data_IF_492689616390
#
_entry.id   IF_492689616390
#
_cell.length_a   1.000
_cell.length_b   1.000
_cell.length_c   1.000
_cell.angle_alpha   90.00
_cell.angle_beta   90.00
_cell.angle_gamma   90.00
#
_symmetry.space_group_name_H-M   'P 1'
#
loop_
_entity.id
_entity.type
_entity.pdbx_description
1 polymer ?
#
# COMPACT_ATOMS: atom_id res chain seq x y z
N UNK A 1 -15.41 26.89 -67.36
CA UNK A 1 -15.38 28.09 -66.53
C UNK A 1 -16.18 28.63 -65.95
N UNK A 2 -17.41 28.47 -65.96
CA UNK A 2 -18.39 28.36 -64.50
C UNK A 2 -18.05 27.99 -63.06
N UNK A 3 -17.56 26.71 -62.96
CA UNK A 3 -16.78 25.37 -61.60
C UNK A 3 -15.57 25.97 -61.85
N UNK A 4 -15.09 26.57 -62.11
CA UNK A 4 -13.42 27.03 -61.47
C UNK A 4 -13.76 28.42 -60.73
N UNK A 5 -14.90 28.89 -61.53
CA UNK A 5 -15.65 30.78 -60.79
C UNK A 5 -16.09 30.11 -59.38
N UNK A 6 -16.29 29.27 -59.48
CA UNK A 6 -17.00 29.11 -57.75
C UNK A 6 -16.13 28.72 -57.29
N UNK A 7 -15.23 27.68 -57.62
CA UNK A 7 -13.96 26.99 -56.56
C UNK A 7 -13.53 28.50 -56.35
N UNK A 8 -13.04 29.19 -57.00
CA UNK A 8 -12.05 30.61 -56.32
C UNK A 8 -12.89 31.52 -55.39
N UNK A 9 -14.34 31.59 -56.03
CA UNK A 9 -14.83 32.40 -54.59
C UNK A 9 -15.21 31.72 -53.61
N UNK A 10 -14.97 30.31 -53.24
CA UNK A 10 -15.21 29.76 -52.06
C UNK A 10 -13.91 29.78 -51.26
N UNK A 11 -12.60 29.68 -51.93
CA UNK A 11 -10.71 29.57 -51.58
C UNK A 11 -11.12 31.61 -51.21
N UNK A 12 -11.68 32.52 -51.76
CA UNK A 12 -11.52 33.76 -51.26
C UNK A 12 -12.35 33.85 -50.17
N UNK A 13 -13.59 33.76 -50.04
CA UNK A 13 -14.37 33.56 -48.57
C UNK A 13 -13.54 32.55 -47.99
N UNK A 14 -13.11 31.57 -47.73
CA UNK A 14 -12.73 31.28 -46.77
C UNK A 14 -11.08 31.92 -45.94
N UNK A 15 -10.68 32.48 -47.28
CA UNK A 15 -9.38 33.57 -46.54
C UNK A 15 -9.94 34.96 -45.77
N UNK A 16 -10.79 35.03 -46.36
CA UNK A 16 -11.42 36.84 -45.00
C UNK A 16 -12.07 35.59 -43.91
N UNK A 17 -12.45 34.58 -43.51
CA UNK A 17 -12.62 34.14 -42.44
C UNK A 17 -11.39 33.11 -41.25
N UNK A 18 -10.52 33.09 -42.10
CA UNK A 18 -9.11 33.16 -41.32
C UNK A 18 -8.47 34.56 -41.02
N UNK A 19 -8.51 35.78 -41.80
CA UNK A 19 -8.64 36.80 -41.32
C UNK A 19 -9.09 37.97 -40.38
N UNK A 20 -10.20 37.03 -39.69
CA UNK A 20 -11.08 37.71 -38.62
C UNK A 20 -10.71 37.10 -37.48
N UNK A 21 -9.86 35.81 -37.17
CA UNK A 21 -9.38 35.68 -36.04
C UNK A 21 -8.26 35.73 -35.60
N UNK A 22 -6.99 36.50 -35.94
CA UNK A 22 -6.20 37.16 -36.15
C UNK A 22 -6.42 38.72 -34.83
N UNK A 23 -7.11 38.21 -33.51
CA UNK A 23 -7.24 38.93 -32.55
C UNK A 23 -5.83 38.98 -32.23
N UNK A 24 -5.33 40.24 -32.46
CA UNK A 24 -4.24 40.72 -32.12
C UNK A 24 -4.49 40.56 -30.09
N UNK A 25 -3.60 39.60 -30.21
CA UNK A 25 -3.19 38.99 -28.63
C UNK A 25 -2.37 40.50 -27.89
N UNK A 26 -3.02 41.90 -27.40
CA UNK A 26 -2.17 42.52 -26.90
C UNK A 26 -1.47 41.90 -26.11
N UNK A 27 -0.19 41.88 -26.12
CA UNK A 27 0.84 40.97 -24.75
C UNK A 27 0.64 42.03 -23.83
N UNK A 28 -0.05 41.49 -22.78
CA UNK A 28 -0.30 41.74 -21.51
C UNK A 28 1.07 41.79 -20.42
N UNK A 29 1.92 42.29 -21.19
CA UNK A 29 3.24 42.29 -20.53
C UNK A 29 2.46 43.05 -19.52
N UNK A 30 3.18 42.87 -18.24
CA UNK A 30 2.86 43.72 -16.73
C UNK A 30 3.46 44.87 -16.90
N UNK A 31 4.37 45.35 -17.74
CA UNK A 31 5.23 46.30 -18.19
C UNK A 31 4.66 47.43 -19.23
N UNK A 32 3.42 46.71 -19.82
CA UNK A 32 2.74 47.70 -20.92
C UNK A 32 2.33 49.06 -20.36
N UNK A 33 2.94 49.94 -20.37
CA UNK A 33 1.73 51.47 -19.59
C UNK A 33 0.71 51.43 -20.13
N UNK A 34 -0.45 50.58 -19.48
CA UNK A 34 -2.01 50.74 -19.21
C UNK A 34 -2.13 52.24 -18.50
N UNK A 35 -3.09 52.91 -19.26
CA UNK A 35 -3.64 53.76 -17.94
C UNK A 35 -4.58 53.51 -16.88
N UNK A 36 -3.55 54.22 -15.53
CA UNK A 36 -3.96 53.52 -14.98
C UNK A 36 -2.33 52.87 -13.82
N UNK A 37 -2.83 53.32 -12.61
CA UNK A 37 -1.38 53.26 -11.55
C UNK A 37 -1.71 51.76 -10.64
N UNK A 38 -2.37 51.56 -11.23
CA UNK A 38 -2.24 50.08 -10.24
C UNK A 38 -2.85 48.87 -11.24
N UNK A 39 -2.27 47.41 -11.14
CA UNK A 39 -2.47 46.51 -11.95
C UNK A 39 -2.80 45.81 -11.17
N UNK A 40 -3.86 44.75 -11.27
CA UNK A 40 -3.65 43.17 -11.08
C UNK A 40 -3.43 42.17 -11.69
N UNK A 41 -2.62 41.31 -10.91
CA UNK A 41 -1.66 40.12 -11.43
C UNK A 41 -2.30 39.02 -10.93
N UNK A 42 -2.67 38.54 -10.39
CA UNK A 42 -3.58 37.47 -9.65
C UNK A 42 -3.86 37.47 -8.38
N UNK A 43 -4.86 36.61 -8.24
CA UNK A 43 -5.75 36.32 -6.85
C UNK A 43 -6.08 34.98 -7.06
N UNK A 44 -5.49 34.70 -5.75
CA UNK A 44 -5.45 33.29 -5.60
C UNK A 44 -5.66 32.72 -3.69
N UNK A 45 -6.27 31.43 -2.99
CA UNK A 45 -5.96 30.98 -1.66
C UNK A 45 -4.48 30.84 -1.63
N UNK A 46 -3.92 31.81 -0.51
CA UNK A 46 -2.75 31.07 -0.21
C UNK A 46 -1.90 32.52 0.66
N UNK A 47 -0.95 32.28 0.95
CA UNK A 47 0.15 34.07 1.41
C UNK A 47 1.00 34.03 -0.22
N UNK A 48 2.01 35.31 -0.06
CA UNK A 48 2.35 35.60 -1.02
C UNK A 48 3.28 34.56 -1.69
N UNK A 49 3.89 34.04 -0.61
CA UNK A 49 4.94 32.66 -0.86
C UNK A 49 4.28 31.29 -1.75
N UNK A 50 3.06 31.12 -1.10
CA UNK A 50 2.77 29.48 -1.23
C UNK A 50 1.42 29.61 -1.89
N UNK A 51 0.58 29.30 -2.35
CA UNK A 51 -0.91 29.18 -2.67
C UNK A 51 -1.28 27.76 -1.71
N UNK A 52 -2.12 28.34 -1.45
CA UNK A 52 -2.72 27.07 -0.62
C UNK A 52 -4.53 26.48 -1.45
N UNK A 53 -4.12 25.04 -1.20
CA UNK A 53 -5.57 24.30 -2.00
C UNK A 53 -6.70 24.23 -0.41
N UNK A 54 -7.79 25.09 -1.58
CA UNK A 54 -8.94 25.20 -0.43
C UNK A 54 -10.06 24.47 -0.23
N UNK A 55 -10.93 24.13 0.30
CA UNK A 55 -12.33 23.29 -0.01
C UNK A 55 -13.58 24.16 0.63
N UNK A 56 -14.97 23.50 0.24
CA UNK A 56 -15.99 23.96 0.92
C UNK A 56 -15.70 23.88 2.50
N UNK A 57 -15.80 24.97 3.45
CA UNK A 57 -16.37 24.55 4.88
C UNK A 57 -14.66 25.22 5.25
N UNK A 58 -13.59 25.34 4.37
CA UNK A 58 -12.90 25.82 5.33
C UNK A 58 -12.98 27.02 5.74
N UNK A 59 -12.48 27.32 6.63
CA UNK A 59 -12.69 28.67 7.82
C UNK A 59 -11.24 29.49 8.00
N UNK A 60 -11.31 30.96 8.06
CA UNK A 60 -10.33 32.00 7.93
C UNK A 60 -9.07 31.64 6.94
N UNK A 61 -9.25 31.62 6.14
CA UNK A 61 -8.33 30.94 5.33
C UNK A 61 -7.62 32.49 4.35
N UNK A 62 -6.49 32.38 4.20
CA UNK A 62 -5.46 33.54 3.63
C UNK A 62 -6.31 33.23 2.44
N UNK A 63 -6.45 35.06 1.25
CA UNK A 63 -6.90 35.30 0.33
C UNK A 63 -6.06 36.25 -0.38
N UNK A 64 -5.31 35.68 -0.96
CA UNK A 64 -3.65 36.93 -1.55
C UNK A 64 -4.56 37.56 -2.82
N UNK A 65 -4.56 38.90 -3.29
CA UNK A 65 -4.14 40.00 -4.07
C UNK A 65 -2.64 39.87 -4.46
N UNK A 66 -2.18 40.23 -5.38
CA UNK A 66 -0.84 40.44 -6.11
C UNK A 66 -0.89 41.31 -7.01
N UNK A 67 -0.53 42.34 -6.39
CA UNK A 67 -0.88 43.72 -7.66
C UNK A 67 0.72 44.32 -8.29
N UNK A 68 0.81 45.07 -9.29
CA UNK A 68 1.33 45.96 -9.71
C UNK A 68 1.27 47.68 -9.60
N UNK A 69 1.96 48.17 -9.20
CA UNK A 69 2.32 49.59 -9.65
C UNK A 69 2.95 49.94 -10.10
N UNK A 70 1.92 50.35 -11.28
CA UNK A 70 2.34 50.60 -12.79
C UNK A 70 2.66 52.02 -13.29
N UNK A 71 2.38 53.22 -12.07
CA UNK A 71 2.32 54.36 -12.37
C UNK A 71 3.54 54.82 -12.51
N UNK A 72 3.66 56.32 -12.28
CA UNK A 72 5.30 56.91 -12.43
C UNK A 72 5.67 57.12 -10.92
N UNK A 73 4.65 56.94 -9.64
CA UNK A 73 5.37 57.74 -8.46
C UNK A 73 4.64 56.29 -7.66
N UNK A 74 5.40 56.87 -6.30
CA UNK A 74 5.11 56.10 -5.30
C UNK A 74 3.67 56.32 -4.75
N UNK A 75 2.54 54.78 -4.50
CA UNK A 75 1.58 55.01 -3.41
C UNK A 75 1.55 54.78 -2.29
N UNK A 76 0.70 55.14 -1.35
CA UNK A 76 0.89 55.33 0.29
C UNK A 76 -0.50 55.27 0.25
N UNK A 77 -1.16 54.49 1.93
CA UNK A 77 -2.00 54.29 2.22
C UNK A 77 -3.14 53.52 1.83
N UNK A 78 -2.51 53.07 1.25
CA UNK A 78 -3.74 51.85 0.82
C UNK A 78 -4.20 51.09 1.62
N UNK A 79 -5.46 50.95 1.58
CA UNK A 79 -6.76 50.72 2.14
C UNK A 79 -7.67 49.65 0.83
N UNK A 80 -7.95 48.39 1.08
CA UNK A 80 -8.64 47.67 0.06
C UNK A 80 -9.94 47.12 0.82
N UNK A 81 -11.04 46.82 -0.20
CA UNK A 81 -12.40 46.07 0.95
C UNK A 81 -12.38 45.17 -0.77
N UNK A 82 -12.78 43.85 -0.18
CA UNK A 82 -13.09 42.54 -1.05
C UNK A 82 -14.33 42.61 -1.38
N UNK A 83 -14.89 42.13 -2.28
CA UNK A 83 -16.25 41.58 -2.19
C UNK A 83 -16.24 40.59 -3.25
N UNK A 84 -16.91 39.38 -2.50
CA UNK A 84 -16.66 37.91 -3.00
C UNK A 84 -18.31 37.53 -3.24
N UNK A 85 -18.69 36.47 -4.26
CA UNK A 85 -20.00 36.40 -4.17
C UNK A 85 -20.30 35.45 -3.21
N UNK A 86 -21.78 34.88 -3.10
CA UNK A 86 -22.41 34.56 -1.86
C UNK A 86 -21.77 33.40 -2.01
N UNK A 87 -21.64 32.63 -0.65
CA UNK A 87 -20.61 31.38 0.02
C UNK A 87 -19.44 31.76 0.17
N UNK A 88 -19.40 33.32 0.50
CA UNK A 88 -17.78 33.72 1.15
C UNK A 88 -18.04 34.37 1.88
N UNK A 89 -17.27 34.42 3.06
CA UNK A 89 -17.46 35.50 4.06
C UNK A 89 -15.96 35.58 5.05
N UNK A 90 -16.54 36.93 5.95
CA UNK A 90 -15.20 36.86 6.77
C UNK A 90 -15.66 37.25 7.77
N UNK A 91 -14.63 37.56 9.08
CA UNK A 91 -15.03 37.89 10.24
C UNK A 91 -14.39 39.56 9.94
N UNK A 92 -13.44 39.67 9.32
CA UNK A 92 -13.53 40.96 9.38
C UNK A 92 -14.09 41.85 7.92
N UNK A 93 -15.29 42.07 8.27
CA UNK A 93 -15.96 42.60 6.95
C UNK A 93 -16.72 43.98 7.26
N UNK A 94 -16.59 45.11 6.38
CA UNK A 94 -17.17 45.93 6.69
C UNK A 94 -18.01 46.43 5.81
N UNK A 95 -19.25 47.20 5.90
CA UNK A 95 -20.17 47.63 4.89
C UNK A 95 -20.02 46.57 3.61
N UNK A 96 -20.32 45.49 4.13
CA UNK A 96 -20.37 44.29 2.31
C UNK A 96 -19.34 43.89 2.17
N UNK A 97 -17.61 44.96 2.65
CA UNK A 97 -16.73 44.38 1.77
C UNK A 97 -15.33 43.69 3.28
N UNK A 98 -14.72 42.82 2.74
CA UNK A 98 -13.83 41.97 3.59
C UNK A 98 -12.85 42.84 3.89
N UNK A 99 -11.87 43.30 4.79
CA UNK A 99 -10.97 44.10 4.48
C UNK A 99 -9.69 43.42 4.50
N UNK A 100 -8.62 43.92 4.05
CA UNK A 100 -7.27 43.48 3.94
C UNK A 100 -6.73 43.99 5.62
N UNK A 101 -5.65 42.73 5.92
CA UNK A 101 -5.59 42.73 7.13
C UNK A 101 -4.38 43.78 7.47
N UNK A 102 -3.68 44.52 6.26
CA UNK A 102 -2.72 45.69 7.08
C UNK A 102 -2.89 46.94 4.98
N UNK A 103 -3.02 47.80 5.77
CA UNK A 103 -2.53 48.85 4.70
C UNK A 103 -1.08 48.85 4.17
N UNK A 104 -0.59 49.34 3.01
CA UNK A 104 0.81 49.05 2.22
C UNK A 104 1.23 50.11 1.92
N UNK A 105 2.33 50.31 1.40
CA UNK A 105 2.99 51.18 0.39
C UNK A 105 3.50 50.61 -0.66
N UNK A 106 3.52 51.03 -1.90
CA UNK A 106 4.06 50.65 -2.90
C UNK A 106 5.10 51.51 -3.74
N UNK A 107 6.07 50.85 -4.13
CA UNK A 107 6.91 51.84 -4.64
C UNK A 107 6.71 51.91 -6.49
N UNK A 108 7.08 53.16 -7.19
CA UNK A 108 6.41 53.43 -8.55
C UNK A 108 7.46 51.63 -9.15
N UNK A 109 7.10 50.94 -9.94
CA UNK A 109 7.10 49.48 -10.73
C UNK A 109 7.35 48.08 -9.66
N UNK A 110 6.71 48.67 -8.41
CA UNK A 110 6.95 47.64 -7.92
C UNK A 110 6.31 46.42 -7.34
N UNK A 111 5.68 45.30 -7.30
CA UNK A 111 4.52 44.31 -6.93
C UNK A 111 4.64 43.97 -5.42
N UNK A 112 3.16 44.08 -5.43
CA UNK A 112 3.18 44.26 -3.69
C UNK A 112 1.31 43.30 -3.83
N UNK A 113 1.21 42.81 -2.22
CA UNK A 113 0.45 41.85 -2.41
C UNK A 113 -0.80 42.46 -0.68
N UNK A 114 -2.01 42.00 -1.07
CA UNK A 114 -2.95 42.75 -0.10
C UNK A 114 -3.74 41.25 0.16
N UNK A 115 -3.60 40.56 1.81
CA UNK A 115 -3.95 39.49 1.92
C UNK A 115 -5.50 40.03 3.29
N UNK A 116 -6.65 38.65 2.38
CA UNK A 116 -7.68 38.88 3.14
C UNK A 116 -8.06 37.49 3.97
N UNK A 117 -8.98 37.64 4.84
CA UNK A 117 -9.21 36.28 5.90
C UNK A 117 -10.55 35.74 5.27
N UNK A 118 -10.74 34.66 4.77
CA UNK A 118 -12.16 34.50 3.87
C UNK A 118 -12.72 33.00 4.98
N UNK A 119 -13.91 32.90 4.79
CA UNK A 119 -14.27 31.50 5.53
C UNK A 119 -15.35 31.05 3.68
N UNK A 120 -15.18 29.72 3.90
CA UNK A 120 -15.99 29.14 2.79
C UNK A 120 -17.21 28.37 3.40
N UNK A 121 -18.17 28.57 2.62
CA UNK A 121 -19.28 27.96 3.07
C UNK A 121 -19.05 26.28 2.46
N UNK A 122 -19.67 25.75 3.30
CA UNK A 122 -19.79 23.83 3.11
C UNK A 122 -20.61 23.55 1.81
N UNK A 123 -21.58 24.63 0.84
CA UNK A 123 -22.62 24.19 0.28
C UNK A 123 -21.45 25.15 -1.30
N UNK A 124 -20.62 25.84 -1.41
CA UNK A 124 -20.05 26.24 -2.26
C UNK A 124 -19.39 25.03 -2.90
N UNK A 125 -19.13 25.47 -4.59
CA UNK A 125 -18.86 24.05 -5.23
C UNK A 125 -17.42 24.74 -5.33
N UNK A 126 -16.71 23.31 -5.79
CA UNK A 126 -14.92 23.60 -6.45
C UNK A 126 -15.08 24.29 -7.64
N UNK A 127 -14.37 25.11 -8.18
CA UNK A 127 -14.52 25.79 -9.49
C UNK A 127 -14.38 27.09 -9.14
N UNK A 128 -14.33 27.97 -10.46
CA UNK A 128 -13.60 29.23 -10.32
C UNK A 128 -15.16 30.01 -10.25
N UNK A 129 -15.09 31.18 -9.50
CA UNK A 129 -15.42 32.36 -8.67
C UNK A 129 -14.96 33.75 -9.35
N UNK A 130 -15.59 34.82 -9.81
CA UNK A 130 -15.71 35.87 -9.76
C UNK A 130 -15.78 36.73 -8.50
N UNK A 131 -15.00 37.56 -8.33
CA UNK A 131 -14.57 38.76 -7.42
C UNK A 131 -14.33 40.31 -7.83
N UNK A 132 -14.26 41.01 -7.03
CA UNK A 132 -13.99 42.13 -6.90
C UNK A 132 -13.03 42.81 -5.80
N UNK A 133 -11.73 43.84 -6.28
CA UNK A 133 -11.68 44.28 -5.57
C UNK A 133 -11.19 45.84 -5.66
N UNK A 134 -11.89 46.42 -4.65
CA UNK A 134 -11.65 48.01 -4.81
C UNK A 134 -10.21 48.61 -3.85
N UNK A 135 -9.62 49.68 -4.20
CA UNK A 135 -8.49 49.55 -3.30
C UNK A 135 -8.27 51.88 -3.56
N UNK A 136 -8.49 51.98 -2.63
CA UNK A 136 -8.55 52.99 -2.16
C UNK A 136 -6.51 53.35 -1.47
N UNK A 137 -6.07 54.64 -2.25
CA UNK A 137 -4.85 55.07 -2.26
C UNK A 137 -4.26 56.43 -2.67
N UNK A 138 -3.28 56.84 -1.81
CA UNK A 138 -3.17 58.45 -2.63
C UNK A 138 -1.53 58.31 -3.04
N UNK A 139 -1.21 59.04 -3.85
CA UNK A 139 0.00 59.62 -4.38
C UNK A 139 0.97 60.34 -3.25
N UNK A 140 1.78 59.82 -3.61
CA UNK A 140 2.99 60.27 -2.79
C UNK A 140 3.22 61.80 -3.45
N UNK A 141 3.51 62.80 -2.48
CA UNK A 141 2.98 64.43 -2.80
C UNK A 141 2.06 65.19 -3.43
N UNK A 142 0.99 64.06 -3.41
CA UNK A 142 -0.55 64.83 -3.87
C UNK A 142 -1.29 64.74 -2.56
N UNK A 143 -2.45 65.60 -2.42
CA UNK A 143 -3.40 65.21 -1.93
C UNK A 143 -4.61 65.21 -2.60
N UNK A 144 -4.96 63.87 -1.49
CA UNK A 144 -6.28 63.33 -2.01
C UNK A 144 -6.32 61.80 -2.38
N UNK A 145 -7.38 61.19 -1.93
CA UNK A 145 -7.66 59.89 -2.04
C UNK A 145 -8.52 59.45 -3.62
N UNK A 146 -7.32 58.48 -3.87
CA UNK A 146 -7.67 57.76 -5.25
C UNK A 146 -8.39 56.60 -4.95
N UNK A 147 -9.56 55.87 -6.22
CA UNK A 147 -10.33 54.61 -6.04
C UNK A 147 -9.95 54.22 -7.53
N UNK A 148 -9.85 52.67 -7.01
CA UNK A 148 -9.84 51.94 -8.66
C UNK A 148 -10.08 50.41 -8.26
N UNK A 149 -11.05 50.11 -8.41
CA UNK A 149 -12.17 48.60 -9.09
C UNK A 149 -11.22 47.82 -10.12
N UNK A 150 -11.31 46.41 -9.50
CA UNK A 150 -10.86 45.42 -10.72
C UNK A 150 -11.61 44.13 -10.01
N UNK A 151 -12.05 43.70 -11.06
CA UNK A 151 -12.73 42.47 -11.49
C UNK A 151 -11.63 41.41 -11.21
N UNK A 152 -11.66 40.16 -11.23
CA UNK A 152 -10.56 38.99 -11.09
C UNK A 152 -11.64 38.11 -11.06
N UNK A 153 -11.22 36.48 -11.85
CA UNK A 153 -11.49 35.56 -11.22
C UNK A 153 -10.43 34.26 -10.48
N UNK A 154 -11.13 33.97 -9.37
CA UNK A 154 -9.96 32.87 -8.40
C UNK A 154 -10.84 31.68 -8.94
N UNK A 155 -9.90 30.40 -8.19
CA UNK A 155 -10.52 29.12 -8.45
C UNK A 155 -10.33 28.50 -6.52
N UNK A 156 -11.74 27.84 -6.42
CA UNK A 156 -11.46 27.01 -4.81
C UNK A 156 -10.98 25.74 -5.73
N UNK A 157 -9.99 24.94 -5.29
CA UNK A 157 -9.19 23.76 -5.55
C UNK A 157 -9.98 22.85 -5.13
N UNK A 158 -10.47 22.53 -4.06
CA UNK A 158 -10.48 21.08 -3.19
C UNK A 158 -9.05 21.26 -2.82
N UNK A 159 -8.90 20.07 -1.66
CA UNK A 159 -7.77 19.95 -1.37
C UNK A 159 -7.27 18.28 -1.99
N UNK A 160 -5.93 18.22 -2.26
CA UNK A 160 -5.24 17.35 -2.30
C UNK A 160 -4.84 16.06 -1.23
N UNK A 161 -5.71 15.09 -1.05
CA UNK A 161 -5.24 14.19 0.33
C UNK A 161 -5.27 12.85 -0.38
N UNK A 162 -3.30 12.67 0.30
CA UNK A 162 -2.99 11.47 -0.23
C UNK A 162 -2.88 10.41 0.93
N UNK A 163 -3.56 9.09 0.57
CA UNK A 163 -3.57 8.17 1.70
C UNK A 163 -2.59 6.85 1.49
N UNK A 164 -1.47 6.10 1.88
CA UNK A 164 -1.83 4.91 1.54
C UNK A 164 -1.17 4.03 2.44
N UNK A 165 -1.62 2.75 2.34
CA UNK A 165 -1.92 1.32 2.82
C UNK A 165 -1.46 -0.13 2.55
N UNK A 166 -1.12 -1.10 3.28
CA UNK A 166 -1.11 -2.29 2.66
C UNK A 166 -2.40 -3.07 2.67
N UNK A 167 -3.08 -3.67 1.57
CA UNK A 167 -4.63 -4.44 1.73
C UNK A 167 -4.19 -6.00 2.98
N UNK A 168 -2.92 -6.25 3.07
CA UNK A 168 -2.44 -7.20 4.31
C UNK A 168 -1.34 -6.82 4.47
N UNK A 169 -1.05 -6.79 6.29
CA UNK A 169 -0.07 -5.92 7.22
C UNK A 169 0.73 -7.48 7.62
N UNK A 170 0.39 -8.55 6.74
CA UNK A 170 1.19 -10.10 7.30
C UNK A 170 1.96 -9.92 6.02
N UNK A 171 3.45 -10.24 6.28
CA UNK A 171 4.43 -11.17 5.19
C UNK A 171 5.00 -12.40 6.11
N UNK A 172 5.45 -13.09 5.07
CA UNK A 172 6.07 -14.75 5.70
C UNK A 172 7.20 -15.05 5.51
N UNK A 173 7.86 -15.44 6.33
CA UNK A 173 9.47 -15.36 6.03
C UNK A 173 10.39 -16.56 4.96
N UNK A 174 11.14 -16.66 4.51
CA UNK A 174 11.59 -17.51 3.40
C UNK A 174 10.86 -17.74 2.33
N UNK A 175 9.98 -16.77 2.06
CA UNK A 175 8.95 -16.92 0.75
C UNK A 175 9.02 -15.80 0.25
N UNK A 176 8.57 -16.05 -1.03
CA UNK A 176 8.03 -15.03 -2.05
C UNK A 176 6.29 -14.54 -1.52
N UNK A 177 6.45 -12.84 -0.92
CA UNK A 177 5.07 -12.95 -0.76
C UNK A 177 4.76 -11.87 -1.78
N UNK A 178 3.39 -11.50 -2.56
CA UNK A 178 2.40 -10.43 -2.75
C UNK A 178 1.94 -9.78 -2.21
N UNK A 179 2.61 -8.56 -2.75
CA UNK A 179 2.36 -7.48 -1.57
C UNK A 179 1.33 -6.53 -2.29
N UNK A 180 0.30 -6.30 -1.67
CA UNK A 180 -0.92 -5.02 -2.71
C UNK A 180 -1.04 -4.46 -1.67
N UNK A 181 -0.70 -2.72 -2.53
CA UNK A 181 -0.69 -1.66 -1.87
C UNK A 181 -1.92 -0.98 -2.45
N UNK A 182 -2.59 -0.32 -1.35
CA UNK A 182 -3.99 0.81 -2.02
C UNK A 182 -3.51 2.25 -1.77
N UNK A 183 -3.65 2.69 -2.71
CA UNK A 183 -3.37 4.53 -2.90
C UNK A 183 -4.68 5.33 -2.86
N UNK A 184 -4.75 6.09 -2.12
CA UNK A 184 -6.15 6.85 -2.04
C UNK A 184 -5.69 8.16 -1.91
N UNK A 185 -6.83 8.59 -2.67
CA UNK A 185 -7.21 10.08 -2.34
C UNK A 185 -8.12 10.43 -1.65
N UNK A 186 -8.47 10.57 -0.89
CA UNK A 186 -9.29 11.22 0.51
C UNK A 186 -9.67 12.76 0.39
N UNK A 187 -9.47 13.15 -0.46
CA UNK A 187 -9.48 14.54 -0.90
C UNK A 187 -10.79 14.82 -1.45
N UNK A 188 -10.85 16.25 -1.98
CA UNK A 188 -11.83 16.98 -3.33
C UNK A 188 -11.14 17.76 -4.38
N UNK A 189 -10.26 17.37 -4.37
CA UNK A 189 -9.25 17.83 -5.76
C UNK A 189 -8.51 16.57 -6.05
N UNK A 190 -8.21 16.31 -7.13
CA UNK A 190 -7.26 15.46 -8.16
C UNK A 190 -5.83 15.21 -7.64
N UNK A 191 -5.20 13.76 -7.49
CA UNK A 191 -3.50 13.89 -7.76
C UNK A 191 -3.27 13.52 -8.69
N UNK A 192 -2.09 14.59 -9.77
CA UNK A 192 -1.85 14.02 -10.83
C UNK A 192 -0.58 13.47 -10.63
N UNK A 193 0.08 12.77 -11.91
CA UNK A 193 1.10 12.19 -12.10
C UNK A 193 1.63 11.79 -10.14
N UNK A 194 0.73 10.90 -9.72
CA UNK A 194 1.58 10.21 -8.76
C UNK A 194 2.64 8.97 -9.22
N UNK A 195 3.60 9.05 -8.45
CA UNK A 195 4.94 8.52 -8.97
C UNK A 195 5.17 7.86 -7.49
N UNK A 196 5.55 7.11 -7.07
CA UNK A 196 5.86 6.05 -5.78
C UNK A 196 7.38 5.27 -6.19
N UNK A 197 8.24 5.35 -4.64
CA UNK A 197 9.46 4.61 -4.75
C UNK A 197 9.73 4.23 -3.77
N UNK A 198 9.99 2.73 -3.43
CA UNK A 198 10.41 2.40 -2.35
C UNK A 198 11.74 2.55 -2.00
N UNK A 199 12.14 3.00 -1.14
CA UNK A 199 13.41 3.18 -0.22
C UNK A 199 14.13 1.76 0.34
N UNK A 200 15.10 1.20 0.17
CA UNK A 200 15.54 0.10 0.20
C UNK A 200 17.22 0.41 1.01
N UNK A 201 16.95 2.15 0.94
CA UNK A 201 18.45 2.60 2.06
C UNK A 201 17.65 3.49 2.70
N UNK A 202 18.54 3.95 4.40
CA UNK A 202 18.18 5.18 4.60
C UNK A 202 18.34 6.16 3.90
N UNK A 203 17.18 6.92 3.85
CA UNK A 203 17.22 8.24 3.04
C UNK A 203 17.21 9.16 3.66
N UNK A 204 17.29 10.49 3.79
CA UNK A 204 17.40 11.46 4.94
C UNK A 204 16.47 12.41 3.76
N UNK A 205 15.42 12.55 3.63
CA UNK A 205 13.92 13.38 2.67
C UNK A 205 14.32 14.64 3.40
N UNK A 206 14.06 15.03 4.43
CA UNK A 206 14.41 16.34 4.62
C UNK A 206 15.42 16.37 6.47
N UNK A 207 15.35 17.44 6.85
CA UNK A 207 16.57 17.19 8.56
C UNK A 207 15.95 16.76 9.68
N UNK A 208 14.64 16.49 9.10
CA UNK A 208 13.63 16.56 10.25
C UNK A 208 12.94 14.80 10.00
N UNK A 209 13.17 14.26 8.39
CA UNK A 209 12.26 12.91 8.36
C UNK A 209 13.51 12.21 7.65
N UNK A 210 13.58 10.95 8.45
CA UNK A 210 14.37 10.12 8.28
C UNK A 210 13.67 8.91 7.90
N UNK A 211 13.94 8.12 6.79
CA UNK A 211 13.33 6.82 6.59
C UNK A 211 14.05 5.86 7.58
N UNK A 212 13.27 5.20 8.59
CA UNK A 212 13.92 3.87 9.12
C UNK A 212 13.71 2.57 8.44
N UNK A 213 14.67 1.97 7.49
CA UNK A 213 14.67 0.85 7.20
C UNK A 213 14.97 -0.36 7.76
N UNK A 214 14.78 -1.83 7.40
CA UNK A 214 15.38 -2.88 7.22
C UNK A 214 15.13 -4.10 6.00
N UNK A 215 14.65 -2.88 5.07
CA UNK A 215 14.74 -3.91 3.58
C UNK A 215 16.16 -4.60 3.29
N UNK A 216 17.47 -3.65 3.68
CA UNK A 216 18.32 -4.32 3.22
C UNK A 216 19.06 -5.69 2.52
N UNK A 217 18.25 -6.70 3.32
CA UNK A 217 18.28 -7.81 2.90
C UNK A 217 17.08 -8.82 2.57
N UNK A 218 16.16 -7.96 1.79
CA UNK A 218 15.26 -8.24 1.04
C UNK A 218 15.16 -8.22 -0.24
N UNK A 219 14.59 -8.73 -0.97
CA UNK A 219 14.55 -9.00 -2.39
C UNK A 219 13.19 -8.59 -3.30
N UNK A 220 12.75 -7.65 -3.89
CA UNK A 220 12.07 -7.02 -4.69
C UNK A 220 12.62 -7.33 -6.36
N UNK A 221 10.80 -7.49 -6.68
CA UNK A 221 10.74 -8.00 -8.25
C UNK A 221 10.62 -6.27 -8.79
N UNK A 222 10.02 -5.31 -7.64
CA UNK A 222 10.28 -3.59 -8.55
C UNK A 222 10.33 -2.84 -7.21
N UNK A 223 10.46 -1.53 -7.65
CA UNK A 223 10.71 -0.58 -6.42
C UNK A 223 10.07 0.77 -7.19
N UNK A 224 10.12 0.78 -7.97
CA UNK A 224 9.15 1.83 -8.68
C UNK A 224 7.82 1.57 -9.39
N UNK A 225 6.81 2.58 -9.16
CA UNK A 225 5.59 2.79 -9.34
C UNK A 225 4.65 4.04 -9.97
N UNK A 226 4.77 3.80 -11.65
CA UNK A 226 3.71 5.22 -12.01
C UNK A 226 2.03 5.14 -11.65
N UNK A 227 1.72 5.26 -11.08
CA UNK A 227 -0.01 5.55 -10.32
C UNK A 227 -0.56 5.97 -11.72
N UNK A 228 0.18 7.16 -11.84
CA UNK A 228 -1.01 8.51 -12.86
C UNK A 228 -1.73 9.52 -12.30
N UNK A 229 -2.99 9.87 -12.69
CA UNK A 229 -3.55 10.62 -12.09
C UNK A 229 -5.04 9.55 -11.18
N UNK A 230 -5.30 9.86 -9.87
CA UNK A 230 -5.84 9.80 -8.60
C UNK A 230 -7.33 10.82 -8.65
N UNK A 231 -8.29 10.18 -8.86
CA UNK A 231 -9.59 11.09 -8.82
C UNK A 231 -9.87 11.36 -7.31
N UNK A 232 -10.45 12.55 -7.37
CA UNK A 232 -11.47 12.63 -5.77
C UNK A 232 -12.19 11.10 -5.66
N UNK A 233 -11.99 11.38 -3.88
CA UNK A 233 -12.70 9.79 -3.40
C UNK A 233 -12.05 8.41 -3.96
N UNK A 234 -11.14 8.65 -5.01
CA UNK A 234 -10.75 7.29 -5.86
C UNK A 234 -9.75 6.24 -5.07
N UNK A 235 -9.45 5.20 -5.28
CA UNK A 235 -8.34 4.38 -4.97
C UNK A 235 -7.66 3.39 -6.24
N UNK A 236 -6.47 3.44 -6.47
CA UNK A 236 -5.59 2.65 -7.20
C UNK A 236 -4.91 1.68 -6.08
N UNK A 237 -4.67 0.30 -7.03
CA UNK A 237 -3.86 -0.41 -6.25
C UNK A 237 -2.44 -0.70 -7.26
N UNK A 238 -1.77 -0.84 -6.65
CA UNK A 238 -0.25 -1.68 -7.02
C UNK A 238 0.44 -2.44 -6.87
N UNK A 239 1.28 -3.75 -7.32
CA UNK A 239 1.30 -5.01 -6.56
C UNK A 239 3.01 -5.40 -6.85
N UNK A 240 3.44 -5.94 -5.77
CA UNK A 240 4.71 -6.05 -5.92
C UNK A 240 5.15 -7.54 -5.24
N UNK A 241 6.11 -8.21 -5.37
CA UNK A 241 7.23 -9.33 -4.44
C UNK A 241 7.96 -9.27 -4.01
N UNK A 242 7.72 -9.51 -2.50
CA UNK A 242 9.23 -9.48 -1.68
C UNK A 242 9.30 -10.63 -1.08
N UNK A 243 10.79 -10.87 -1.36
CA UNK A 243 11.41 -12.20 -0.57
C UNK A 243 12.10 -12.02 0.55
N UNK A 244 11.71 -12.33 1.74
CA UNK A 244 11.54 -12.11 3.35
C UNK A 244 12.70 -12.85 3.72
N UNK A 245 13.80 -12.64 4.28
CA UNK A 245 14.97 -13.83 4.87
C UNK A 245 14.54 -14.19 6.16
N UNK A 246 14.80 -15.10 6.57
CA UNK A 246 14.43 -15.56 7.79
C UNK A 246 15.21 -14.78 9.21
N UNK A 247 15.79 -13.88 8.89
CA UNK A 247 16.29 -13.01 10.00
C UNK A 247 15.17 -12.21 10.24
N UNK A 248 14.39 -12.03 9.75
CA UNK A 248 13.45 -10.67 9.48
C UNK A 248 12.11 -11.85 10.45
N UNK A 249 11.92 -12.79 10.50
CA UNK A 249 10.93 -13.71 11.16
C UNK A 249 10.72 -13.12 12.70
N UNK A 250 9.17 -12.66 13.15
CA UNK A 250 9.09 -12.05 14.19
C UNK A 250 8.74 -10.71 14.68
N UNK A 251 9.73 -9.80 13.43
CA UNK A 251 9.95 -8.58 13.34
C UNK A 251 8.99 -7.47 12.59
N UNK A 252 9.41 -6.23 12.61
CA UNK A 252 8.45 -5.47 11.26
C UNK A 252 9.32 -5.28 11.14
N UNK A 253 9.16 -4.84 9.62
CA UNK A 253 9.54 -4.78 8.39
C UNK A 253 9.15 -3.36 8.11
N UNK A 254 9.86 -2.25 7.55
CA UNK A 254 9.46 -0.99 7.82
C UNK A 254 9.80 -1.03 6.05
N UNK A 255 8.59 -0.19 5.54
CA UNK A 255 9.03 0.02 3.78
C UNK A 255 8.60 1.32 3.55
N UNK A 256 9.39 1.87 3.77
CA UNK A 256 9.14 3.74 3.60
C UNK A 256 8.97 3.96 2.11
N UNK A 257 8.47 4.61 1.50
CA UNK A 257 7.85 4.80 0.37
C UNK A 257 8.03 6.35 0.19
N UNK A 258 8.75 6.76 -0.77
CA UNK A 258 8.94 8.70 -1.39
C UNK A 258 7.52 8.58 -2.38
N UNK A 259 7.10 9.34 -2.11
CA UNK A 259 5.34 9.71 -3.25
C UNK A 259 5.65 10.81 -3.45
N UNK A 260 6.11 10.99 -5.21
CA UNK A 260 5.45 12.25 -5.81
C UNK A 260 4.35 12.50 -6.50
N UNK A 261 3.59 13.80 -6.01
CA UNK A 261 2.97 14.00 -7.05
C UNK A 261 2.41 15.26 -6.94
N UNK A 262 1.87 16.11 -8.20
CA UNK A 262 1.45 17.28 -8.25
C UNK A 262 0.03 17.61 -7.50
N UNK A 263 0.06 18.58 -7.21
CA UNK A 263 -1.52 18.93 -6.15
C UNK A 263 -2.45 19.68 -7.22
N UNK A 264 -3.75 20.38 -7.16
CA UNK A 264 -4.53 21.38 -7.60
C UNK A 264 -3.76 22.40 -8.37
N UNK A 265 -2.62 23.01 -8.01
CA UNK A 265 -2.50 23.70 -8.55
C UNK A 265 -1.09 23.69 -9.36
N UNK A 266 -1.13 22.43 -9.54
CA UNK A 266 0.18 21.73 -10.60
C UNK A 266 1.59 22.39 -9.93
N UNK A 267 1.70 22.20 -8.67
CA UNK A 267 3.11 21.93 -7.91
C UNK A 267 2.70 20.87 -7.69
N UNK A 268 4.41 20.08 -7.33
CA UNK A 268 5.32 18.82 -7.41
C UNK A 268 5.48 19.21 -5.77
N UNK A 269 4.81 18.11 -5.05
CA UNK A 269 4.76 17.73 -3.70
C UNK A 269 5.74 16.65 -3.63
N UNK A 270 6.41 16.10 -2.64
CA UNK A 270 7.07 14.96 -1.92
C UNK A 270 6.47 14.48 -0.65
N UNK A 271 6.60 13.54 -0.58
CA UNK A 271 5.87 13.25 0.19
C UNK A 271 6.78 11.55 1.36
N UNK A 272 6.72 11.38 2.73
CA UNK A 272 7.65 9.88 3.07
C UNK A 272 6.19 9.36 3.53
N UNK A 273 5.92 7.96 3.44
CA UNK A 273 5.08 7.04 3.94
C UNK A 273 6.00 5.77 4.21
N UNK A 274 5.67 5.48 5.99
CA UNK A 274 6.53 4.00 5.88
C UNK A 274 4.96 3.05 6.31
N UNK A 275 4.98 2.28 5.56
CA UNK A 275 4.44 1.28 5.65
C UNK A 275 5.02 -0.02 6.68
N UNK A 276 4.14 0.10 7.32
CA UNK A 276 4.88 -1.83 8.24
C UNK A 276 4.28 -3.08 7.72
N UNK A 277 5.08 -3.94 7.95
CA UNK A 277 4.19 -5.79 8.23
C UNK A 277 4.95 -6.28 9.26
N UNK A 278 4.24 -6.82 9.74
CA UNK A 278 4.52 -8.18 10.47
C UNK A 278 5.03 -9.35 10.00
N UNK A 279 6.38 -9.76 10.07
CA UNK A 279 6.78 -11.06 9.54
C UNK A 279 6.44 -11.99 10.59
N UNK A 280 5.70 -12.87 9.79
CA UNK A 280 5.41 -14.65 10.79
C UNK A 280 6.25 -15.45 9.99
N UNK A 281 6.49 -16.26 10.71
CA UNK A 281 7.49 -17.47 10.49
C UNK A 281 6.38 -18.62 9.21
N UNK A 282 7.64 -19.05 8.66
CA UNK A 282 6.57 -20.13 7.56
C UNK A 282 6.10 -21.66 8.24
N UNK A 283 5.39 -21.84 8.33
CA UNK A 283 4.50 -23.47 8.34
C UNK A 283 4.72 -24.01 6.99
N UNK A 284 5.55 -24.90 6.71
CA UNK A 284 5.07 -25.63 5.48
C UNK A 284 5.42 -27.29 5.97
N UNK A 285 4.17 -27.42 6.02
CA UNK A 285 3.90 -29.57 6.40
C UNK A 285 3.38 -30.13 5.12
N UNK A 286 4.22 -31.19 5.19
CA UNK A 286 3.94 -32.40 4.39
C UNK A 286 3.89 -33.75 4.82
N UNK A 287 3.46 -34.35 4.20
CA UNK A 287 2.99 -35.62 4.54
C UNK A 287 3.86 -36.99 3.82
N UNK A 288 5.17 -37.60 4.40
CA UNK A 288 5.71 -38.45 3.78
C UNK A 288 5.85 -40.07 4.26
N UNK A 289 5.87 -40.85 3.64
CA UNK A 289 6.20 -42.22 3.64
C UNK A 289 5.12 -42.97 4.13
N UNK A 290 3.72 -42.88 3.68
CA UNK A 290 2.86 -43.30 3.85
C UNK A 290 2.44 -45.03 3.20
N UNK A 291 2.31 -46.00 4.31
CA UNK A 291 2.30 -47.06 3.93
C UNK A 291 1.71 -48.01 5.25
N UNK A 292 1.47 -49.07 4.95
CA UNK A 292 0.74 -50.08 5.53
C UNK A 292 1.66 -51.49 6.21
N UNK A 293 2.02 -51.14 7.22
CA UNK A 293 2.94 -52.06 8.17
C UNK A 293 1.62 -53.30 8.74
N UNK A 294 2.42 -54.41 9.25
CA UNK A 294 1.88 -55.48 10.16
C UNK A 294 2.71 -55.18 11.48
N UNK A 295 2.27 -54.48 12.51
CA UNK A 295 2.23 -54.02 14.20
C UNK A 295 1.82 -54.82 14.53
N UNK A 296 1.93 -55.78 15.88
CA UNK A 296 1.87 -56.10 17.01
C UNK A 296 0.61 -57.17 16.06
N UNK A 297 0.30 -57.96 15.30
CA UNK A 297 -0.50 -58.51 14.86
C UNK A 297 -1.77 -57.64 13.80
N UNK A 298 -1.53 -56.15 13.89
CA UNK A 298 -2.67 -55.48 13.18
C UNK A 298 -2.04 -54.45 12.28
N UNK A 299 -2.57 -54.83 11.23
CA UNK A 299 -2.13 -53.61 10.00
C UNK A 299 -2.30 -52.23 10.50
N UNK A 300 -1.59 -51.62 10.33
CA UNK A 300 -0.85 -49.86 11.14
C UNK A 300 -1.02 -49.00 9.46
N UNK A 301 -1.69 -48.21 9.58
CA UNK A 301 -1.19 -47.14 8.23
C UNK A 301 -0.33 -45.97 9.44
N UNK A 302 1.58 -46.42 8.82
CA UNK A 302 2.34 -45.34 9.12
C UNK A 302 2.46 -44.00 8.26
N UNK A 303 3.57 -43.59 8.43
CA UNK A 303 3.67 -42.05 8.16
C UNK A 303 4.21 -41.08 8.87
N UNK A 304 4.54 -40.22 8.70
CA UNK A 304 5.59 -38.82 8.81
C UNK A 304 5.17 -38.00 8.44
N UNK A 305 4.78 -36.59 9.32
CA UNK A 305 4.98 -35.18 8.88
C UNK A 305 6.37 -34.50 9.42
N UNK A 306 6.38 -33.99 8.23
CA UNK A 306 7.08 -33.03 8.24
C UNK A 306 7.08 -31.50 7.86
N UNK A 307 7.62 -30.72 9.15
CA UNK A 307 7.71 -29.26 8.71
C UNK A 307 8.72 -28.51 8.11
N UNK A 308 8.70 -28.23 6.84
CA UNK A 308 10.13 -28.03 6.16
C UNK A 308 10.10 -25.61 6.15
N UNK A 309 9.47 -25.77 6.97
CA UNK A 309 9.24 -24.44 7.02
C UNK A 309 9.85 -23.61 8.47
N UNK A 310 10.31 -22.63 8.89
CA UNK A 310 11.00 -22.31 10.04
C UNK A 310 10.36 -21.54 11.35
N UNK A 311 9.03 -21.90 11.51
CA UNK A 311 8.60 -22.12 13.02
C UNK A 311 7.42 -23.04 13.45
N UNK A 312 7.20 -23.31 14.78
CA UNK A 312 6.55 -24.56 15.72
C UNK A 312 4.85 -24.27 14.46
N UNK A 313 4.42 -25.58 14.22
CA UNK A 313 2.91 -25.73 13.74
C UNK A 313 2.44 -26.53 15.21
N UNK A 314 1.81 -25.64 16.00
CA UNK A 314 1.09 -25.35 17.64
C UNK A 314 -0.24 -26.39 17.35
N UNK A 315 -0.33 -27.42 18.39
CA UNK A 315 -1.39 -28.20 18.53
C UNK A 315 -2.15 -28.71 17.45
N UNK A 316 -0.86 -29.65 16.79
CA UNK A 316 -1.30 -30.45 15.88
C UNK A 316 -1.78 -31.73 15.88
N UNK A 317 -2.87 -32.19 14.86
CA UNK A 317 -3.86 -32.98 15.15
C UNK A 317 -3.29 -33.79 13.76
N UNK A 318 -3.33 -35.14 13.57
CA UNK A 318 -3.34 -36.33 12.28
C UNK A 318 -4.32 -36.80 12.38
N UNK A 319 -5.14 -37.39 11.49
CA UNK A 319 -6.44 -37.70 11.15
C UNK A 319 -5.91 -38.59 10.11
N UNK A 320 -6.90 -39.87 10.24
CA UNK A 320 -6.71 -40.53 9.58
C UNK A 320 -8.45 -40.85 8.86
N UNK A 321 -9.17 -40.61 7.67
CA UNK A 321 -10.42 -40.89 7.58
C UNK A 321 -10.97 -41.47 6.45
N UNK A 322 -11.76 -42.54 6.43
CA UNK A 322 -12.37 -43.35 5.12
C UNK A 322 -12.79 -41.87 3.86
N UNK A 323 -12.36 -42.34 2.95
CA UNK A 323 -13.02 -41.82 1.46
C UNK A 323 -13.74 -42.76 0.82
N UNK A 324 -14.89 -42.05 0.02
CA UNK A 324 -15.87 -43.29 -0.98
C UNK A 324 -16.35 -44.18 -0.52
N UNK A 325 -16.37 -45.72 -0.42
CA UNK A 325 -17.01 -46.80 0.13
C UNK A 325 -15.69 -47.29 0.80
N UNK A 326 -14.97 -46.98 1.45
CA UNK A 326 -14.35 -47.09 2.61
C UNK A 326 -14.99 -47.16 4.15
N UNK A 327 -15.10 -48.44 4.70
CA UNK A 327 -15.72 -48.42 5.74
C UNK A 327 -14.50 -48.80 7.28
N UNK A 328 -13.26 -47.96 7.00
CA UNK A 328 -12.00 -47.43 7.93
C UNK A 328 -12.67 -47.01 8.62
N UNK A 329 -12.36 -47.16 10.24
CA UNK A 329 -12.84 -46.31 11.19
C UNK A 329 -12.03 -44.67 11.36
N UNK A 330 -12.85 -43.83 11.22
CA UNK A 330 -12.31 -42.22 11.68
C UNK A 330 -10.97 -42.56 12.85
N UNK A 331 -9.70 -42.33 12.58
CA UNK A 331 -8.86 -42.17 14.05
C UNK A 331 -8.09 -40.81 13.88
N UNK A 332 -7.82 -40.49 14.98
CA UNK A 332 -6.76 -39.18 15.48
C UNK A 332 -6.01 -38.78 16.55
N UNK A 333 -4.90 -38.93 16.09
CA UNK A 333 -3.07 -38.47 16.77
C UNK A 333 -2.95 -37.64 17.10
N UNK A 334 -2.74 -36.82 18.60
CA UNK A 334 -2.65 -35.44 18.74
C UNK A 334 -1.29 -35.62 18.59
N UNK A 335 -0.67 -34.64 18.60
CA UNK A 335 0.74 -34.17 17.79
C UNK A 335 0.91 -32.66 18.83
N UNK A 336 1.25 -32.83 19.92
CA UNK A 336 1.90 -31.25 20.36
C UNK A 336 2.04 -30.29 19.41
N UNK A 337 3.60 -30.66 19.18
CA UNK A 337 3.86 -29.46 18.26
C UNK A 337 4.80 -30.33 16.90
N UNK A 338 4.83 -29.22 16.33
CA UNK A 338 5.53 -29.67 14.66
C UNK A 338 6.30 -28.83 14.26
N UNK A 339 7.81 -29.67 15.33
CA UNK A 339 8.98 -28.76 14.92
C UNK A 339 9.10 -28.47 13.43
N UNK A 340 9.96 -27.29 13.18
CA UNK A 340 11.44 -27.29 11.63
C UNK A 340 12.15 -28.48 11.96
N UNK A 341 12.10 -29.04 10.69
CA UNK A 341 13.09 -29.92 10.06
C UNK A 341 13.54 -31.21 11.13
N UNK A 342 11.91 -31.45 11.73
CA UNK A 342 11.54 -32.66 12.58
C UNK A 342 10.90 -33.75 12.18
N UNK A 343 10.89 -34.76 11.81
CA UNK A 343 9.91 -35.47 10.96
C UNK A 343 9.53 -36.27 12.38
N UNK A 344 8.03 -35.94 12.62
CA UNK A 344 7.53 -36.98 13.56
C UNK A 344 6.14 -37.71 12.93
N UNK A 345 6.62 -39.17 13.36
CA UNK A 345 5.89 -40.08 12.95
C UNK A 345 4.38 -40.57 13.90
N UNK A 346 3.57 -40.70 12.76
CA UNK A 346 1.87 -41.20 13.20
C UNK A 346 2.11 -42.65 12.73
N UNK A 347 0.87 -43.32 13.73
CA UNK A 347 0.38 -44.65 13.50
C UNK A 347 -0.91 -44.67 13.66
N UNK A 348 -1.82 -45.49 12.92
CA UNK A 348 -3.34 -45.65 12.94
C UNK A 348 -3.14 -47.23 12.76
N UNK A 349 -3.43 -47.97 13.77
CA UNK A 349 -4.17 -49.31 13.44
C UNK A 349 -5.36 -49.25 13.04
N UNK A 350 -5.55 -50.22 11.68
CA UNK A 350 -7.02 -50.36 10.81
C UNK A 350 -7.90 -50.71 11.71
N UNK A 351 -8.66 -50.09 11.60
CA UNK A 351 -10.23 -50.36 12.58
C UNK A 351 -11.27 -50.02 11.55
N UNK A 352 -12.17 -51.01 11.76
CA UNK A 352 -13.39 -50.72 10.84
C UNK A 352 -15.03 -50.52 11.52
N UNK A 353 -15.73 -49.29 10.86
CA UNK A 353 -16.94 -49.57 11.42
C UNK A 353 -17.65 -50.56 10.48
N UNK A 354 -17.74 -51.85 11.51
CA UNK A 354 -18.49 -52.82 10.92
C UNK A 354 -17.50 -53.91 10.74
N UNK A 355 -18.03 -54.79 9.99
CA UNK A 355 -17.13 -56.20 9.13
C UNK A 355 -16.10 -55.92 8.20
N UNK A 356 -14.64 -56.11 8.93
CA UNK A 356 -13.34 -55.70 8.49
C UNK A 356 -13.93 -56.46 6.79
N UNK A 357 -13.51 -55.48 5.89
CA UNK A 357 -13.41 -55.77 4.36
C UNK A 357 -11.93 -55.68 3.21
N UNK A 358 -11.98 -56.96 3.08
CA UNK A 358 -10.20 -57.28 2.23
C UNK A 358 -10.41 -56.34 0.75
N UNK A 359 -9.47 -56.17 0.62
CA UNK A 359 -9.00 -55.05 -0.35
C UNK A 359 -8.64 -53.76 -0.48
N UNK A 360 -8.67 -53.09 -1.46
CA UNK A 360 -8.46 -51.71 -1.70
C UNK A 360 -9.26 -50.58 -0.52
N UNK A 361 -9.17 -49.77 -0.18
CA UNK A 361 -9.79 -48.76 1.00
C UNK A 361 -8.76 -47.07 0.56
N UNK A 362 -9.85 -46.36 -0.38
CA UNK A 362 -9.23 -45.06 0.13
C UNK A 362 -9.62 -44.25 1.01
N UNK A 363 -8.50 -43.40 1.72
CA UNK A 363 -8.10 -42.89 2.98
C UNK A 363 -7.70 -41.55 2.68
N UNK A 364 -8.50 -40.92 3.73
CA UNK A 364 -7.61 -39.07 3.73
C UNK A 364 -6.82 -39.27 5.07
N UNK A 365 -5.47 -38.91 5.29
CA UNK A 365 -4.54 -38.24 6.26
C UNK A 365 -4.76 -36.58 6.29
N UNK A 366 -5.24 -36.28 7.07
CA UNK A 366 -5.18 -34.61 7.32
C UNK A 366 -4.91 -34.28 8.44
N UNK A 367 -3.55 -33.37 8.24
CA UNK A 367 -2.90 -32.66 9.28
C UNK A 367 -3.30 -31.46 9.76
N UNK A 368 -3.55 -30.88 10.70
CA UNK A 368 -4.33 -29.64 11.28
C UNK A 368 -3.46 -29.42 12.48
N UNK A 369 -3.27 -27.98 12.13
CA UNK A 369 -2.42 -27.44 13.18
C UNK A 369 -2.68 -25.61 13.58
N UNK A 370 -2.05 -25.14 14.11
CA UNK A 370 -2.22 -23.59 14.61
C UNK A 370 -1.11 -23.08 14.24
N UNK A 371 -1.20 -21.79 13.66
CA UNK A 371 0.22 -21.25 13.19
C UNK A 371 0.21 -19.91 14.23
N UNK A 372 1.36 -19.08 14.91
CA UNK A 372 1.73 -18.42 15.55
C UNK A 372 0.65 -17.34 16.04
N UNK A 373 0.08 -17.15 15.19
CA UNK A 373 -1.07 -16.14 15.21
C UNK A 373 -2.68 -17.27 15.90
N UNK A 374 -2.27 -18.30 15.90
CA UNK A 374 -3.62 -18.78 16.31
C UNK A 374 -4.56 -19.35 15.09
N UNK A 375 -4.02 -19.33 13.63
CA UNK A 375 -5.10 -19.70 12.70
C UNK A 375 -4.61 -21.10 12.31
N UNK A 376 -5.79 -21.65 12.08
CA UNK A 376 -5.93 -22.96 12.09
C UNK A 376 -5.18 -23.26 10.32
N UNK A 377 -4.37 -24.28 10.61
CA UNK A 377 -4.17 -24.63 8.83
C UNK A 377 -4.75 -25.81 8.80
N UNK A 378 -4.76 -26.88 7.44
CA UNK A 378 -5.31 -28.21 7.49
C UNK A 378 -4.40 -28.31 6.00
N UNK A 379 -3.75 -29.08 5.77
CA UNK A 379 -3.15 -30.27 4.55
C UNK A 379 -3.60 -31.56 4.72
N UNK A 380 -4.11 -31.64 3.62
CA UNK A 380 -4.67 -33.28 3.40
C UNK A 380 -3.52 -34.37 2.42
N UNK A 381 -3.56 -35.63 3.14
CA UNK A 381 -3.03 -36.55 1.64
C UNK A 381 -4.04 -37.81 1.31
N UNK A 382 -4.50 -37.60 0.00
CA UNK A 382 -5.04 -39.16 -0.07
C UNK A 382 -4.24 -40.10 -0.57
N UNK A 383 -4.91 -41.22 -0.04
CA UNK A 383 -4.37 -42.36 -0.77
C UNK A 383 -5.16 -43.84 -0.32
N UNK A 384 -4.63 -44.91 -1.25
CA UNK A 384 -5.19 -45.71 -1.49
C UNK A 384 -4.39 -46.97 -0.50
N UNK A 385 -4.67 -47.85 0.42
CA UNK A 385 -4.57 -48.86 1.03
C UNK A 385 -5.02 -50.07 1.29
N UNK A 386 -4.24 -50.75 1.07
CA UNK A 386 -4.35 -52.58 0.67
C UNK A 386 -4.83 -53.07 2.51
N UNK A 387 -5.58 -53.43 2.64
CA UNK A 387 -6.09 -53.91 3.56
C UNK A 387 -6.42 -55.85 2.89
N UNK A 388 -5.64 -56.91 4.79
CA UNK A 388 -5.79 -58.06 4.43
C UNK A 388 -5.86 -58.94 5.81
N UNK A 389 -6.63 -59.31 5.71
CA UNK A 389 -7.01 -59.98 6.69
C UNK A 389 -6.18 -61.34 7.40
N UNK A 390 -5.47 -61.11 8.04
CA UNK A 390 -4.43 -61.93 8.54
C UNK A 390 -4.84 -63.30 9.46
N UNK A 391 -6.52 -63.09 10.08
CA UNK A 391 -7.12 -64.45 10.43
C UNK A 391 -7.25 -65.41 9.94
N UNK A 392 -6.90 -65.29 8.14
CA UNK A 392 -7.31 -65.80 7.56
C UNK A 392 -6.19 -66.90 7.05
N UNK A 393 -4.65 -66.66 7.81
CA UNK A 393 -3.63 -66.88 7.25
C UNK A 393 -3.01 -67.62 8.03
N UNK A 394 -3.19 -67.90 9.74
CA UNK A 394 -2.90 -68.67 11.00
C UNK A 394 -2.97 -70.50 10.53
N UNK A 395 -3.57 -70.54 9.08
CA UNK A 395 -3.17 -72.28 9.02
C UNK A 395 -2.05 -72.72 8.47
N UNK A 396 -1.17 -71.93 8.18
CA UNK A 396 0.18 -72.53 6.79
C UNK A 396 1.64 -71.86 8.21
N UNK A 397 2.02 -73.16 7.97
CA UNK A 397 3.01 -73.77 9.07
C UNK A 397 4.14 -72.82 8.78
N UNK A 398 4.37 -71.46 9.26
CA UNK A 398 5.73 -70.78 9.69
C UNK A 398 6.59 -71.83 10.32
N UNK A 399 7.87 -71.80 9.60
CA UNK A 399 8.79 -72.88 10.07
C UNK A 399 9.39 -72.08 11.53
N UNK A 400 9.62 -72.50 12.18
CA UNK A 400 9.97 -71.91 13.56
C UNK A 400 11.42 -71.35 13.94
N UNK A 401 12.10 -71.71 12.37
CA UNK A 401 13.13 -71.04 12.29
C UNK A 401 13.14 -69.00 11.50
N UNK A 402 12.62 -68.80 11.36
CA UNK A 402 12.06 -67.40 11.00
C UNK A 402 12.27 -66.32 12.53
N UNK A 403 11.84 -66.58 13.76
CA UNK A 403 12.08 -66.01 14.48
C UNK A 403 13.32 -65.92 15.37
N UNK A 404 14.23 -67.00 14.81
CA UNK A 404 15.67 -66.88 14.92
C UNK A 404 16.32 -65.86 14.31
N UNK A 405 15.94 -65.68 12.67
CA UNK A 405 16.41 -64.35 12.02
C UNK A 405 15.70 -63.47 12.57
N UNK A 406 14.89 -63.08 13.17
CA UNK A 406 14.53 -61.78 13.74
C UNK A 406 15.20 -61.76 14.75
N UNK A 407 15.29 -62.51 16.26
CA UNK A 407 16.48 -62.32 17.43
C UNK A 407 17.55 -62.16 16.65
N UNK A 408 17.90 -62.11 15.51
CA UNK A 408 19.38 -62.33 15.26
C UNK A 408 19.46 -60.85 15.16
N UNK A 409 18.09 -59.68 13.98
CA UNK A 409 18.65 -58.74 13.59
C UNK A 409 18.45 -57.84 14.63
N UNK A 410 17.71 -58.23 15.16
CA UNK A 410 17.32 -57.09 16.89
C UNK A 410 18.80 -57.01 17.69
N UNK A 411 18.96 -58.66 17.57
CA UNK A 411 20.81 -58.08 18.77
C UNK A 411 21.55 -57.70 17.93
N UNK A 412 22.04 -57.78 16.47
CA UNK A 412 22.80 -56.72 15.99
C UNK A 412 22.81 -55.52 15.45
N UNK A 413 21.33 -55.23 15.59
CA UNK A 413 21.40 -53.60 15.72
C UNK A 413 21.00 -53.37 17.26
N UNK A 414 20.79 -53.96 18.11
CA UNK A 414 21.32 -53.07 19.33
C UNK A 414 22.98 -53.39 20.12
N UNK A 415 23.22 -54.47 18.96
CA UNK A 415 24.91 -54.37 19.08
C UNK A 415 25.15 -52.99 18.44
N UNK A 416 25.25 -52.55 17.81
CA UNK A 416 25.23 -51.57 16.80
C UNK A 416 25.20 -50.33 16.97
N UNK A 417 24.13 -50.28 18.28
CA UNK A 417 23.90 -48.89 19.25
C UNK A 417 24.76 -48.92 20.55
N UNK A 418 24.69 -49.97 21.21
CA UNK A 418 26.10 -50.31 22.10
C UNK A 418 27.09 -50.03 21.41
N UNK A 419 28.02 -50.37 20.08
CA UNK A 419 29.01 -49.94 19.84
C UNK A 419 29.53 -48.08 19.90
N UNK A 420 28.35 -47.77 19.10
CA UNK A 420 28.41 -46.40 18.92
C UNK A 420 28.21 -45.84 20.18
N UNK A 421 27.57 -46.15 21.04
CA UNK A 421 27.43 -45.37 22.42
C UNK A 421 28.79 -45.51 23.15
N UNK A 422 29.71 -46.25 23.18
CA UNK A 422 30.80 -47.01 23.56
C UNK A 422 31.75 -46.35 22.90
N UNK A 423 31.59 -45.86 21.65
CA UNK A 423 32.72 -45.25 20.92
C UNK A 423 32.59 -43.62 20.99
N UNK A 424 31.51 -43.35 21.37
CA UNK A 424 31.16 -41.77 21.98
C UNK A 424 31.69 -41.46 23.51
N UNK A 425 31.62 -42.65 24.59
CA UNK A 425 32.15 -42.27 25.77
C UNK A 425 33.78 -42.36 25.93
N UNK A 426 34.25 -43.21 25.11
CA UNK A 426 35.74 -43.28 24.87
C UNK A 426 36.49 -41.66 24.65
N UNK A 427 35.43 -40.76 23.40
CA UNK A 427 36.05 -40.09 23.36
C UNK A 427 36.26 -38.63 24.06
N UNK A 428 35.07 -38.39 25.32
CA UNK A 428 34.80 -38.28 26.29
C UNK A 428 35.98 -37.93 27.50
N UNK A 429 36.39 -39.23 27.32
CA UNK A 429 37.43 -39.39 28.85
C UNK A 429 38.86 -39.07 27.90
N UNK A 430 39.31 -38.31 27.31
CA UNK A 430 40.47 -37.91 26.00
C UNK A 430 40.69 -36.80 26.09
N UNK A 431 39.78 -35.83 27.14
CA UNK A 431 39.97 -34.41 27.31
C UNK A 431 40.25 -33.95 28.52
N UNK A 432 40.43 -34.70 29.17
CA UNK A 432 40.90 -33.75 30.28
C UNK A 432 41.87 -34.97 30.96
N UNK A 433 43.87 -34.51 30.19
CA UNK A 433 44.46 -34.92 30.89
C UNK A 433 45.83 -33.85 30.53
#
# INVERSE_FOLDING_TARGET
>A
MRKLVALLGIFLISQLFVAAYAQTSTSNSPFNRQPGEIKILNAYFGNFKEKMEVEPGDMNVPFTIVFAAVGTQDITGIHSGLSLPMGFSSSNAKDGLIMADTGSVALAGEIFSLTYHVNLDKNIKIGQYPGMVKIDFSRLRESGIRDSFFNFDFLVTGKSILNIKSADPFLTSIKNNLVVIQVSNTGTAPLSNVHIVLQNTQTSVSATAQSVTNLENSVFDQNEWNIGNIEPKSTKLFTFNIYVPEKLKDETLHAPMEITYHNAHGEAKTVLRTIDFYVNGLIDASIYNVEVITLSKKQTVIGEVLNEGNVDGLFTFVTLEPLGNSNIKKSTQYIDKLEPDSPVPFNFPIEFDGEPRDGEHDVRITVRYKDSLRNENTISYDTTILYKDMSKEERSNLPEFMSFIILGVLAGIGLLVYTRIKKKNKKTVNQTS
#
